data_IF_745419159740
#
_entry.id   IF_745419159740
#
_cell.length_a   1.000
_cell.length_b   1.000
_cell.length_c   1.000
_cell.angle_alpha   90.00
_cell.angle_beta   90.00
_cell.angle_gamma   90.00
#
_symmetry.space_group_name_H-M   'P 1'
#
loop_
_entity.id
_entity.type
_entity.pdbx_description
1 polymer ?
#
# COMPACT_ATOMS: atom_id res chain seq x y z
N UNK A 1 76.09 26.34 -29.20
CA UNK A 1 75.13 25.25 -29.63
C UNK A 1 74.90 24.20 -28.73
N UNK A 2 74.27 24.59 -27.52
CA UNK A 2 73.52 23.46 -26.92
C UNK A 2 72.41 23.44 -26.07
N UNK A 3 71.40 25.27 -25.91
CA UNK A 3 70.33 25.72 -25.60
C UNK A 3 69.44 25.01 -25.90
N UNK A 4 69.02 23.56 -26.90
CA UNK A 4 67.84 23.87 -27.31
C UNK A 4 67.34 21.84 -27.21
N UNK A 5 68.81 21.31 -26.54
CA UNK A 5 67.92 19.59 -26.06
C UNK A 5 67.41 19.70 -24.80
N UNK A 6 67.84 20.72 -23.73
CA UNK A 6 66.88 20.45 -22.56
C UNK A 6 65.41 20.46 -22.63
N UNK A 7 64.96 21.73 -23.70
CA UNK A 7 63.67 21.95 -23.92
C UNK A 7 62.60 21.02 -24.58
N UNK A 8 63.56 20.00 -25.23
CA UNK A 8 62.91 19.04 -26.30
C UNK A 8 62.67 17.91 -25.07
N UNK A 9 63.32 17.04 -24.17
CA UNK A 9 63.55 16.20 -23.07
C UNK A 9 62.65 16.54 -21.97
N UNK A 10 62.32 17.99 -21.95
CA UNK A 10 60.78 18.36 -21.34
C UNK A 10 59.18 18.15 -21.62
N UNK A 11 59.74 18.86 -23.00
CA UNK A 11 58.32 18.33 -23.66
C UNK A 11 58.17 16.76 -23.45
N UNK A 12 58.84 16.15 -24.13
CA UNK A 12 58.65 14.61 -23.79
C UNK A 12 58.56 13.83 -22.56
N UNK A 13 59.10 14.32 -21.25
CA UNK A 13 58.91 13.73 -19.61
C UNK A 13 57.42 14.69 -19.34
N UNK A 14 57.09 15.59 -19.93
CA UNK A 14 55.72 15.81 -19.53
C UNK A 14 55.03 15.06 -20.08
N UNK A 15 54.84 14.92 -21.63
CA UNK A 15 54.18 14.12 -22.41
C UNK A 15 53.54 12.52 -21.74
N UNK A 16 54.86 11.89 -21.41
CA UNK A 16 54.93 10.63 -20.80
C UNK A 16 54.08 10.81 -19.48
N UNK A 17 54.59 11.87 -18.17
CA UNK A 17 53.51 12.06 -17.35
C UNK A 17 52.28 11.85 -17.17
N UNK A 18 51.33 12.53 -18.58
CA UNK A 18 50.31 13.23 -19.19
C UNK A 18 49.88 11.49 -19.42
N UNK A 19 50.49 10.68 -20.46
CA UNK A 19 50.09 9.69 -20.96
C UNK A 19 49.96 8.70 -19.59
N UNK A 20 50.47 8.61 -18.95
CA UNK A 20 50.50 7.76 -17.81
C UNK A 20 49.33 7.85 -16.73
N UNK A 21 48.94 9.46 -16.74
CA UNK A 21 47.96 9.98 -15.52
C UNK A 21 46.57 9.34 -16.43
N UNK A 22 46.56 9.53 -17.74
CA UNK A 22 45.45 9.43 -18.87
C UNK A 22 44.87 7.90 -18.20
N UNK A 23 46.23 7.21 -18.74
CA UNK A 23 46.09 5.01 -18.32
C UNK A 23 45.79 5.07 -16.99
N UNK A 24 45.78 5.98 -15.50
CA UNK A 24 45.53 5.50 -14.59
C UNK A 24 44.46 5.89 -14.43
N UNK A 25 43.75 7.24 -15.00
CA UNK A 25 42.28 7.75 -15.01
C UNK A 25 41.77 7.10 -15.60
N UNK A 26 41.80 6.15 -16.91
CA UNK A 26 41.12 5.38 -17.61
C UNK A 26 40.78 4.15 -16.82
N UNK A 27 42.05 3.05 -16.36
CA UNK A 27 42.01 2.26 -15.47
C UNK A 27 41.26 2.53 -13.99
N UNK A 28 40.88 3.55 -13.76
CA UNK A 28 40.42 4.08 -12.44
C UNK A 28 38.61 3.83 -12.88
N UNK A 29 37.89 4.44 -14.31
CA UNK A 29 36.98 4.47 -14.61
C UNK A 29 36.61 3.08 -14.68
N UNK A 30 37.09 2.57 -15.74
CA UNK A 30 36.97 0.90 -16.10
C UNK A 30 36.73 0.02 -14.59
N UNK A 31 37.60 0.37 -13.80
CA UNK A 31 36.93 -0.54 -12.47
C UNK A 31 35.81 0.07 -11.50
N UNK A 32 35.78 1.82 -11.50
CA UNK A 32 34.03 2.07 -10.99
C UNK A 32 33.44 1.86 -11.96
N UNK A 33 33.16 1.84 -13.37
CA UNK A 33 32.13 1.05 -14.16
C UNK A 33 31.72 -0.32 -14.04
N UNK A 34 32.96 -0.95 -13.61
CA UNK A 34 32.51 -2.48 -13.26
C UNK A 34 32.35 -2.49 -11.60
N UNK A 35 32.58 -2.04 -10.91
CA UNK A 35 32.05 -2.03 -9.57
C UNK A 35 30.34 -2.04 -9.63
N UNK A 36 29.98 -0.39 -10.36
CA UNK A 36 28.98 -0.04 -10.61
C UNK A 36 27.78 -0.80 -10.97
N UNK A 37 28.34 -1.46 -12.25
CA UNK A 37 27.63 -2.87 -12.53
C UNK A 37 27.40 -3.77 -11.66
N UNK A 38 28.22 -4.51 -10.59
CA UNK A 38 27.99 -5.56 -10.09
C UNK A 38 26.82 -5.01 -8.87
N UNK A 39 27.32 -3.88 -8.48
CA UNK A 39 26.21 -3.19 -7.17
C UNK A 39 25.11 -3.40 -8.07
N UNK A 40 24.88 -2.20 -8.80
CA UNK A 40 23.32 -2.56 -9.91
C UNK A 40 22.68 -3.96 -10.22
N UNK A 41 23.51 -5.12 -10.41
CA UNK A 41 23.00 -6.26 -10.29
C UNK A 41 22.58 -7.14 -9.49
N UNK A 42 23.35 -6.75 -8.05
CA UNK A 42 23.23 -7.36 -6.85
C UNK A 42 21.77 -6.29 -6.34
N UNK A 43 21.70 -5.38 -6.26
CA UNK A 43 20.24 -4.10 -5.80
C UNK A 43 19.23 -4.71 -6.82
N UNK A 44 19.07 -5.26 -7.88
CA UNK A 44 18.26 -5.58 -8.57
C UNK A 44 17.56 -6.66 -8.14
N UNK A 45 18.41 -8.01 -7.80
CA UNK A 45 18.37 -8.94 -6.90
C UNK A 45 17.85 -9.02 -5.85
N UNK A 46 18.10 -8.32 -5.09
CA UNK A 46 17.71 -7.84 -3.20
C UNK A 46 15.89 -6.65 -3.82
N UNK A 47 15.77 -6.34 -4.97
CA UNK A 47 14.45 -5.75 -5.28
C UNK A 47 13.38 -6.39 -5.96
N UNK A 48 13.77 -7.55 -6.54
CA UNK A 48 13.03 -8.94 -6.79
C UNK A 48 12.68 -9.44 -5.80
N UNK A 49 13.32 -9.79 -4.91
CA UNK A 49 12.95 -10.20 -3.48
C UNK A 49 11.75 -9.84 -2.43
N UNK A 50 11.89 -8.16 -2.48
CA UNK A 50 11.15 -7.38 -1.65
C UNK A 50 9.37 -7.34 -2.84
N UNK A 51 10.20 -7.21 -3.95
CA UNK A 51 8.89 -7.34 -5.09
C UNK A 51 7.66 -8.70 -4.32
N UNK A 52 8.50 -9.29 -4.42
CA UNK A 52 7.98 -11.20 -4.74
C UNK A 52 7.22 -10.93 -3.25
N UNK A 53 7.99 -10.64 -1.96
CA UNK A 53 7.44 -10.15 -0.89
C UNK A 53 5.87 -9.45 -0.43
N UNK A 54 6.15 -8.51 -1.52
CA UNK A 54 5.55 -7.33 -1.74
C UNK A 54 3.81 -7.92 -1.99
N UNK A 55 4.26 -8.51 -2.91
CA UNK A 55 3.10 -9.11 -4.22
C UNK A 55 2.33 -9.96 -3.30
N UNK A 56 2.93 -11.12 -2.35
CA UNK A 56 2.70 -11.96 -1.72
C UNK A 56 1.77 -11.69 -0.27
N UNK A 57 2.24 -10.09 0.11
CA UNK A 57 1.88 -9.55 1.41
C UNK A 57 1.07 -8.71 0.77
N UNK A 58 0.41 -8.34 -0.26
CA UNK A 58 -1.12 -7.23 -0.62
C UNK A 58 -1.86 -8.45 -1.13
N UNK A 59 -1.63 -9.49 -1.56
CA UNK A 59 -2.64 -10.82 -2.04
C UNK A 59 -3.54 -10.96 -0.57
N UNK A 60 -2.80 -11.34 0.74
CA UNK A 60 -3.28 -11.68 1.76
C UNK A 60 -3.63 -10.92 2.56
N UNK A 61 -3.39 -9.14 2.60
CA UNK A 61 -4.31 -8.00 2.55
C UNK A 61 -5.44 -7.94 2.03
N UNK A 62 -5.76 -8.20 0.63
CA UNK A 62 -6.78 -8.06 0.08
C UNK A 62 -7.62 -9.33 1.13
N UNK A 63 -7.70 -10.27 0.45
CA UNK A 63 -8.20 -11.34 1.79
C UNK A 63 -8.25 -11.32 3.08
N UNK A 64 -7.46 -10.66 3.95
CA UNK A 64 -7.90 -9.67 5.04
C UNK A 64 -9.34 -8.73 4.78
N UNK A 65 -8.85 -7.25 3.96
CA UNK A 65 -10.16 -6.84 4.53
C UNK A 65 -11.52 -7.62 3.49
N UNK A 66 -11.37 -8.43 2.36
CA UNK A 66 -12.78 -8.89 2.25
C UNK A 66 -13.34 -9.89 2.95
N UNK A 67 -12.27 -10.32 4.39
CA UNK A 67 -13.29 -11.10 5.48
C UNK A 67 -13.81 -10.04 6.49
N UNK A 68 -12.98 -9.25 6.54
CA UNK A 68 -13.35 -8.22 7.27
C UNK A 68 -15.23 -7.28 6.76
N UNK A 69 -15.42 -7.12 5.75
CA UNK A 69 -16.03 -6.59 5.03
C UNK A 69 -17.58 -7.03 5.41
N UNK A 70 -16.98 -8.91 5.41
CA UNK A 70 -18.31 -9.62 5.53
C UNK A 70 -18.29 -9.73 7.67
N UNK A 71 -17.18 -9.11 8.14
CA UNK A 71 -18.11 -9.33 9.65
C UNK A 71 -18.04 -8.32 9.56
N UNK A 72 -18.36 -6.78 9.26
CA UNK A 72 -18.79 -5.59 9.63
C UNK A 72 -20.18 -5.73 9.54
N UNK A 73 -20.74 -6.38 7.99
CA UNK A 73 -22.23 -6.65 7.65
C UNK A 73 -22.79 -7.59 8.82
N UNK A 74 -22.31 -8.52 8.98
CA UNK A 74 -23.07 -9.16 10.40
C UNK A 74 -22.88 -8.85 11.80
N UNK A 75 -21.77 -7.95 11.90
CA UNK A 75 -21.69 -7.37 13.20
C UNK A 75 -22.51 -5.72 13.21
N UNK A 76 -23.07 -5.59 12.37
CA UNK A 76 -23.93 -4.53 12.06
C UNK A 76 -25.66 -5.48 12.30
N UNK A 77 -25.87 -6.21 11.37
CA UNK A 77 -26.71 -7.15 11.58
C UNK A 77 -27.60 -7.77 13.33
N UNK A 78 -26.31 -7.88 13.84
CA UNK A 78 -26.65 -8.53 15.72
C UNK A 78 -26.37 -7.21 16.49
N UNK A 79 -25.85 -6.15 15.90
CA UNK A 79 -26.15 -5.10 16.91
C UNK A 79 -27.45 -4.51 16.97
N UNK A 80 -27.92 -4.60 15.41
CA UNK A 80 -29.05 -3.90 15.49
C UNK A 80 -30.65 -4.91 15.78
N UNK A 81 -30.35 -5.78 15.99
CA UNK A 81 -30.95 -7.18 16.78
C UNK A 81 -31.83 -7.69 15.31
N UNK A 82 -31.40 -7.57 14.30
CA UNK A 82 -31.66 -8.34 13.01
C UNK A 82 -32.04 -9.57 12.78
N UNK A 83 -31.16 -10.36 13.61
CA UNK A 83 -30.23 -12.30 13.15
C UNK A 83 -31.21 -12.36 14.46
N UNK A 84 -32.55 -13.42 14.19
CA UNK A 84 -33.11 -14.41 15.44
C UNK A 84 -32.40 -15.64 15.49
N UNK A 85 -32.98 -16.51 16.61
CA UNK A 85 -32.23 -18.10 16.87
C UNK A 85 -32.10 -18.97 15.77
N UNK A 86 -33.06 -18.57 14.97
CA UNK A 86 -32.94 -19.54 13.62
C UNK A 86 -32.02 -19.06 12.71
N UNK A 87 -31.54 -17.64 12.63
CA UNK A 87 -30.76 -17.76 11.59
C UNK A 87 -29.28 -18.26 12.48
N UNK A 88 -28.95 -17.97 13.90
CA UNK A 88 -27.78 -18.63 14.23
C UNK A 88 -27.62 -20.39 14.31
N UNK A 89 -28.95 -21.04 14.13
CA UNK A 89 -29.00 -22.26 14.38
C UNK A 89 -28.90 -22.70 12.83
N UNK A 90 -29.30 -21.81 11.95
CA UNK A 90 -28.98 -22.38 10.57
C UNK A 90 -27.76 -21.80 9.80
N UNK A 91 -26.86 -21.08 10.09
CA UNK A 91 -25.34 -20.37 10.00
C UNK A 91 -24.17 -20.85 11.02
N UNK A 92 -23.35 -22.04 11.45
CA UNK A 92 -22.82 -22.26 12.60
C UNK A 92 -21.77 -20.56 12.33
N UNK A 93 -21.45 -20.51 11.27
CA UNK A 93 -20.36 -19.43 11.16
C UNK A 93 -20.24 -18.24 11.80
N UNK A 94 -22.21 -18.21 12.07
CA UNK A 94 -22.58 -16.45 12.63
C UNK A 94 -22.22 -16.65 14.07
N UNK A 95 -22.20 -17.92 15.21
CA UNK A 95 -21.78 -18.06 16.32
C UNK A 95 -20.29 -17.90 16.67
N UNK A 96 -19.93 -17.70 15.83
CA UNK A 96 -18.21 -17.26 16.07
C UNK A 96 -17.66 -15.36 15.91
N UNK A 97 -18.82 -14.81 15.64
CA UNK A 97 -18.26 -13.89 15.08
C UNK A 97 -17.52 -13.02 16.06
N UNK A 98 -17.67 -12.88 17.77
CA UNK A 98 -16.53 -12.07 18.62
C UNK A 98 -15.41 -13.11 18.86
N UNK A 99 -15.68 -14.57 18.60
CA UNK A 99 -15.07 -15.57 19.12
C UNK A 99 -13.29 -15.46 18.25
N UNK A 100 -13.45 -15.14 16.92
CA UNK A 100 -12.28 -15.85 16.50
C UNK A 100 -11.73 -14.32 15.47
N UNK A 101 -10.27 -14.20 15.29
CA UNK A 101 -9.84 -12.90 13.92
C UNK A 101 -8.89 -13.85 13.14
N UNK A 102 -8.73 -12.88 12.15
CA UNK A 102 -7.83 -13.32 11.15
C UNK A 102 -6.41 -12.22 11.01
N UNK A 103 -5.31 -12.74 11.12
CA UNK A 103 -4.61 -11.80 11.62
C UNK A 103 -3.71 -11.16 10.44
N UNK A 104 -3.05 -10.51 10.26
CA UNK A 104 -1.90 -10.05 9.32
C UNK A 104 -0.52 -10.10 9.73
N UNK A 105 0.19 -10.19 9.33
CA UNK A 105 1.85 -10.09 9.48
C UNK A 105 2.58 -9.97 7.83
N UNK A 106 3.44 -8.70 7.92
CA UNK A 106 3.77 -8.25 6.67
C UNK A 106 5.17 -9.78 6.45
N UNK A 107 5.69 -9.79 5.90
CA UNK A 107 6.51 -10.39 5.32
C UNK A 107 8.12 -9.35 5.18
N UNK A 108 8.82 -9.58 6.00
CA UNK A 108 9.95 -8.36 5.88
C UNK A 108 11.36 -9.03 5.12
N UNK A 109 11.53 -10.23 4.85
CA UNK A 109 13.14 -11.12 4.73
C UNK A 109 13.57 -10.14 3.61
N UNK A 110 12.57 -9.55 2.20
CA UNK A 110 13.25 -9.19 1.05
C UNK A 110 13.62 -7.65 1.72
N UNK A 111 13.33 -7.39 2.03
CA UNK A 111 13.23 -5.95 2.86
C UNK A 111 14.04 -5.31 3.26
N UNK A 112 14.37 -6.42 4.72
CA UNK A 112 15.69 -6.47 5.43
C UNK A 112 16.85 -6.63 4.99
N UNK A 113 17.05 -8.34 3.96
CA UNK A 113 18.11 -7.87 3.31
C UNK A 113 18.55 -6.81 2.17
N UNK A 114 17.12 -6.33 1.88
CA UNK A 114 17.93 -5.04 1.34
C UNK A 114 18.70 -4.12 1.91
N UNK A 115 18.11 -3.66 3.25
CA UNK A 115 18.34 -2.63 4.23
C UNK A 115 19.61 -2.93 4.78
N UNK A 116 20.02 -4.47 4.78
CA UNK A 116 21.52 -4.79 4.88
C UNK A 116 22.63 -4.85 3.99
N UNK A 117 22.37 -4.39 3.21
CA UNK A 117 23.18 -3.60 2.14
C UNK A 117 23.16 -2.73 1.03
N UNK A 118 22.40 -1.34 2.32
CA UNK A 118 22.64 0.00 1.72
C UNK A 118 23.89 0.77 0.94
N UNK A 119 25.32 0.10 1.05
CA UNK A 119 26.07 0.91 0.35
C UNK A 119 26.23 0.07 -1.43
N UNK A 120 24.97 -0.30 -1.48
CA UNK A 120 25.04 -0.80 -2.99
C UNK A 120 23.33 -0.46 -3.67
N UNK A 121 22.87 0.55 -2.85
CA UNK A 121 22.11 1.16 -3.48
C UNK A 121 22.29 2.98 -4.20
N UNK A 122 21.94 2.70 -5.38
CA UNK A 122 22.00 3.94 -6.01
C UNK A 122 21.52 4.50 -5.82
N UNK A 123 21.73 6.45 -5.87
CA UNK A 123 21.49 7.40 -5.35
C UNK A 123 19.64 7.76 -5.79
N UNK A 124 19.44 7.12 -7.19
CA UNK A 124 18.17 7.40 -8.21
C UNK A 124 17.17 6.89 -7.64
N UNK A 125 17.52 5.78 -6.27
CA UNK A 125 16.76 5.30 -5.25
C UNK A 125 15.96 5.47 -4.47
N UNK A 126 17.12 6.77 -3.74
CA UNK A 126 16.56 7.24 -2.34
C UNK A 126 14.98 7.33 -2.14
N UNK A 127 14.01 7.82 -2.84
CA UNK A 127 12.59 8.11 -2.52
C UNK A 127 12.07 7.12 -2.65
N UNK A 128 12.40 5.52 -3.23
CA UNK A 128 11.98 4.18 -3.60
C UNK A 128 12.48 3.64 -1.99
N UNK A 129 13.37 4.28 -1.51
CA UNK A 129 13.69 3.50 -0.48
C UNK A 129 12.82 4.25 1.00
N UNK A 130 12.39 5.45 0.89
CA UNK A 130 11.55 5.88 1.97
C UNK A 130 10.30 5.74 2.05
N UNK A 131 10.14 4.80 0.80
CA UNK A 131 8.75 4.73 0.37
C UNK A 131 8.67 2.63 0.91
N UNK A 132 9.56 2.90 0.84
CA UNK A 132 9.81 0.83 1.35
C UNK A 132 10.04 1.24 2.98
N UNK A 133 10.36 1.97 3.52
CA UNK A 133 10.65 2.38 5.21
C UNK A 133 8.88 2.10 5.61
N UNK A 134 8.32 3.55 4.83
CA UNK A 134 7.28 3.55 4.86
C UNK A 134 5.99 2.32 5.20
N UNK A 135 6.05 1.55 3.94
CA UNK A 135 5.69 0.38 3.89
C UNK A 135 6.14 -0.92 5.05
N UNK A 136 7.30 -1.05 5.25
CA UNK A 136 7.65 -2.07 5.89
C UNK A 136 7.96 -1.82 7.19
N UNK A 137 7.56 -0.39 7.99
CA UNK A 137 8.07 -0.29 9.27
C UNK A 137 7.06 0.55 9.78
N UNK A 138 6.58 1.80 9.23
CA UNK A 138 5.81 2.62 9.82
C UNK A 138 3.97 2.02 9.72
N UNK A 139 4.28 1.31 8.48
CA UNK A 139 2.89 1.06 8.43
C UNK A 139 2.51 -0.44 9.19
N UNK A 140 3.41 -1.23 9.11
CA UNK A 140 3.45 -2.52 9.45
C UNK A 140 3.36 -2.76 10.59
N UNK A 141 4.28 -1.65 11.77
CA UNK A 141 4.26 -1.15 13.15
C UNK A 141 2.70 -0.77 13.66
N UNK A 142 2.06 0.16 12.86
CA UNK A 142 1.05 0.63 13.19
C UNK A 142 -0.24 -0.63 13.01
N UNK A 143 -0.32 -1.00 12.31
CA UNK A 143 -0.90 -2.48 12.04
C UNK A 143 -1.04 -3.72 12.95
N UNK A 144 0.34 -3.66 13.29
CA UNK A 144 0.60 -4.42 14.65
C UNK A 144 -0.06 -4.23 15.43
N UNK A 145 0.39 -3.14 16.71
CA UNK A 145 -0.45 -2.55 17.48
C UNK A 145 -1.76 -2.73 17.68
N UNK A 146 -2.59 -2.12 16.32
CA UNK A 146 -3.66 -2.58 15.80
C UNK A 146 -4.41 -4.00 16.28
N UNK A 147 -3.60 -5.42 15.61
CA UNK A 147 -3.68 -6.13 15.70
C UNK A 147 -3.52 -6.47 17.59
N UNK A 148 -2.33 -6.59 18.26
CA UNK A 148 -2.64 -6.50 19.50
C UNK A 148 -3.81 -6.10 20.33
N UNK A 149 -3.80 -5.36 19.90
CA UNK A 149 -4.91 -4.55 20.89
C UNK A 149 -6.50 -5.28 20.40
N UNK A 150 -6.93 -5.80 19.15
CA UNK A 150 -7.83 -6.38 18.75
C UNK A 150 -7.70 -7.82 19.23
N UNK A 151 -6.49 -8.64 19.06
CA UNK A 151 -6.31 -9.89 19.56
C UNK A 151 -6.59 -9.90 20.92
N UNK A 152 -6.23 -8.67 22.15
CA UNK A 152 -6.89 -9.19 23.91
C UNK A 152 -8.50 -8.38 23.46
N UNK A 153 -9.11 -8.21 22.89
CA UNK A 153 -10.44 -7.83 23.36
C UNK A 153 -10.73 -9.28 22.65
N UNK A 154 -10.26 -10.42 21.63
CA UNK A 154 -11.00 -11.67 21.31
C UNK A 154 -10.84 -12.41 22.30
N UNK A 155 -9.70 -12.14 22.91
CA UNK A 155 -8.89 -12.97 24.47
C UNK A 155 -9.74 -13.26 24.91
N UNK A 156 -10.26 -11.81 25.81
CA UNK A 156 -11.09 -11.60 26.86
C UNK A 156 -12.34 -11.97 26.69
N UNK A 157 -12.84 -11.62 25.71
CA UNK A 157 -14.18 -12.47 24.70
C UNK A 157 -14.38 -13.93 25.13
N UNK A 158 -13.79 -14.62 24.90
CA UNK A 158 -13.27 -15.40 25.19
C UNK A 158 -13.65 -16.69 26.19
N UNK A 159 -12.28 -15.86 27.05
CA UNK A 159 -12.38 -16.04 29.02
C UNK A 159 -13.73 -15.60 29.75
N UNK A 160 -14.05 -14.80 29.00
CA UNK A 160 -15.60 -14.21 29.59
C UNK A 160 -16.26 -15.32 29.19
N UNK A 161 -16.50 -16.06 28.40
CA UNK A 161 -17.77 -16.61 28.01
C UNK A 161 -17.09 -18.55 28.20
N UNK A 162 -16.59 -18.38 28.42
CA UNK A 162 -15.82 -20.16 28.66
C UNK A 162 -15.72 -20.27 30.17
N UNK A 163 -15.67 -18.79 30.99
CA UNK A 163 -15.82 -18.31 32.47
C UNK A 163 -17.40 -18.94 33.34
N UNK A 164 -18.46 -18.02 32.36
CA UNK A 164 -19.58 -17.32 32.56
C UNK A 164 -20.78 -18.39 32.27
N UNK A 165 -20.37 -19.02 31.09
CA UNK A 165 -21.05 -20.07 30.46
C UNK A 165 -21.16 -21.04 29.85
N UNK A 166 -21.69 -22.26 30.96
CA UNK A 166 -21.28 -23.84 30.50
C UNK A 166 -21.42 -23.98 29.23
N UNK A 167 -22.57 -23.84 28.42
CA UNK A 167 -22.48 -24.26 27.20
C UNK A 167 -21.81 -23.55 26.22
N UNK A 168 -20.92 -22.36 26.38
CA UNK A 168 -19.91 -22.03 25.76
C UNK A 168 -18.64 -23.24 25.00
N UNK A 169 -18.41 -24.25 26.05
CA UNK A 169 -17.35 -25.34 25.57
C UNK A 169 -17.76 -26.93 25.49
N UNK A 170 -19.67 -26.84 25.10
CA UNK A 170 -20.38 -27.96 24.93
C UNK A 170 -20.78 -27.62 23.67
N UNK A 171 -21.14 -28.84 22.75
CA UNK A 171 -21.36 -29.15 21.57
C UNK A 171 -23.24 -30.00 21.70
N UNK A 172 -23.80 -30.25 22.66
CA UNK A 172 -24.85 -30.87 23.15
C UNK A 172 -26.29 -30.21 22.70
N UNK A 173 -27.20 -30.92 21.66
CA UNK A 173 -28.70 -30.26 21.71
C UNK A 173 -28.68 -28.81 22.80
N UNK A 174 -28.76 -29.45 23.95
CA UNK A 174 -29.51 -28.30 25.20
C UNK A 174 -28.05 -26.85 25.19
N UNK A 175 -27.25 -27.04 24.87
CA UNK A 175 -26.10 -26.11 24.89
C UNK A 175 -25.85 -25.75 23.90
N UNK A 176 -25.94 -26.04 23.27
CA UNK A 176 -26.41 -24.97 20.87
C UNK A 176 -27.81 -24.23 21.43
N UNK A 177 -28.79 -24.84 21.71
CA UNK A 177 -30.33 -24.27 22.14
C UNK A 177 -29.86 -22.48 22.95
N UNK A 178 -28.98 -23.21 24.19
CA UNK A 178 -29.22 -21.94 25.22
C UNK A 178 -27.51 -20.76 24.41
N UNK A 179 -27.01 -21.07 23.72
CA UNK A 179 -25.92 -20.57 22.55
C UNK A 179 -26.48 -19.66 21.77
N UNK A 180 -27.74 -20.30 21.30
CA UNK A 180 -28.67 -19.50 19.92
C UNK A 180 -29.03 -18.66 20.86
N UNK A 181 -30.21 -18.45 21.37
CA UNK A 181 -30.91 -17.58 22.44
C UNK A 181 -30.06 -16.66 23.23
N UNK A 182 -28.78 -17.25 23.61
CA UNK A 182 -28.16 -15.78 23.78
C UNK A 182 -27.32 -14.83 23.14
N UNK A 183 -27.30 -15.71 21.84
CA UNK A 183 -26.35 -14.53 20.72
C UNK A 183 -27.51 -13.82 20.08
N UNK A 184 -28.96 -14.11 20.21
CA UNK A 184 -30.09 -13.55 19.44
C UNK A 184 -30.71 -12.18 20.40
N UNK A 185 -30.49 -12.61 21.64
CA UNK A 185 -31.43 -11.74 22.76
C UNK A 185 -30.43 -10.94 24.07
N UNK A 186 -29.09 -11.07 24.02
CA UNK A 186 -28.07 -10.55 24.95
C UNK A 186 -27.18 -9.53 24.11
N UNK A 187 -27.80 -8.45 25.61
CA UNK A 187 -27.36 -7.19 24.72
C UNK A 187 -25.85 -7.07 24.94
N UNK A 188 -25.36 -8.08 26.39
CA UNK A 188 -23.87 -7.95 26.25
C UNK A 188 -23.34 -8.23 25.38
N UNK A 189 -23.75 -9.64 24.49
CA UNK A 189 -23.53 -10.22 23.06
C UNK A 189 -23.48 -8.57 21.93
N UNK A 190 -24.60 -8.19 22.09
CA UNK A 190 -24.18 -6.79 20.84
C UNK A 190 -23.37 -5.91 21.53
N UNK A 191 -23.05 -5.18 22.41
CA UNK A 191 -21.74 -4.46 22.89
C UNK A 191 -20.76 -5.41 22.39
N UNK A 192 -20.30 -6.42 23.04
CA UNK A 192 -19.18 -6.90 22.09
C UNK A 192 -18.87 -6.64 21.33
N UNK A 193 -20.00 -7.74 20.11
CA UNK A 193 -20.30 -7.29 18.54
C UNK A 193 -19.47 -5.46 18.13
N UNK A 194 -20.38 -5.02 18.89
CA UNK A 194 -19.87 -3.26 19.19
C UNK A 194 -18.31 -3.10 18.95
N UNK A 195 -17.60 -3.93 20.28
CA UNK A 195 -16.32 -3.55 20.23
C UNK A 195 -15.14 -4.64 19.24
N UNK A 196 -15.69 -5.29 18.74
CA UNK A 196 -15.36 -6.01 17.39
C UNK A 196 -14.92 -5.63 16.72
N UNK A 197 -16.62 -4.89 16.21
CA UNK A 197 -16.52 -3.55 15.26
C UNK A 197 -15.19 -2.58 15.24
N UNK A 198 -15.43 -2.52 16.13
CA UNK A 198 -14.31 -1.04 16.47
C UNK A 198 -13.32 -1.55 15.80
N UNK A 199 -12.43 -2.27 16.73
CA UNK A 199 -11.28 -2.84 16.87
C UNK A 199 -10.79 -3.68 15.75
N UNK A 200 -11.64 -4.48 15.53
CA UNK A 200 -11.07 -5.30 14.53
C UNK A 200 -11.72 -4.72 12.98
N UNK A 201 -12.83 -4.07 12.87
CA UNK A 201 -13.39 -4.21 11.32
C UNK A 201 -12.72 -2.74 11.20
N UNK A 202 -13.07 -1.58 12.07
CA UNK A 202 -12.65 -0.19 11.46
C UNK A 202 -11.31 0.02 11.54
N UNK A 203 -10.90 -0.31 12.96
CA UNK A 203 -8.95 -0.14 13.21
C UNK A 203 -8.05 -0.94 12.30
N UNK A 204 -8.36 -2.47 12.95
CA UNK A 204 -7.51 -3.53 12.44
C UNK A 204 -7.19 -3.36 11.07
N UNK A 205 -8.30 -3.60 11.04
CA UNK A 205 -8.49 -4.03 8.90
C UNK A 205 -8.88 -2.65 8.17
N UNK A 206 -8.94 -1.46 8.72
CA UNK A 206 -8.37 0.12 8.41
C UNK A 206 -7.54 0.21 7.70
N UNK A 207 -5.91 -0.48 9.02
CA UNK A 207 -4.29 -0.24 8.56
C UNK A 207 -4.26 -1.48 7.76
N UNK A 208 -4.82 -2.40 7.80
CA UNK A 208 -4.68 -3.58 6.47
C UNK A 208 -4.72 -2.85 5.40
N UNK A 209 -6.14 -2.13 5.18
CA UNK A 209 -6.47 -1.50 4.00
C UNK A 209 -5.35 -0.53 3.52
N UNK A 210 -4.93 0.17 4.46
CA UNK A 210 -4.07 1.30 4.59
C UNK A 210 -2.19 0.69 3.57
N UNK A 211 -2.35 -0.87 4.49
CA UNK A 211 -1.00 -1.35 4.00
C UNK A 211 -1.34 -1.51 2.39
N UNK A 212 -1.97 -2.20 1.59
CA UNK A 212 -2.61 -2.64 0.82
C UNK A 212 -2.85 -1.64 -0.26
N UNK A 213 -3.56 -0.04 0.31
CA UNK A 213 -3.42 0.79 -1.03
C UNK A 213 -2.16 1.41 -0.96
N UNK A 214 -1.49 1.66 0.07
CA UNK A 214 0.17 1.87 0.07
C UNK A 214 1.08 1.17 -1.07
N UNK A 215 1.10 -0.05 -0.98
CA UNK A 215 1.76 -1.02 -1.04
C UNK A 215 1.48 -1.34 -2.79
N UNK A 216 0.26 -0.81 -3.12
CA UNK A 216 -0.11 -0.40 -4.82
C UNK A 216 0.99 -0.25 -5.73
N UNK A 217 1.10 1.29 -6.25
CA UNK A 217 1.87 2.03 -6.60
C UNK A 217 2.85 1.46 -6.23
N UNK A 218 3.38 1.10 -4.97
CA UNK A 218 5.20 0.41 -4.74
C UNK A 218 5.32 -0.98 -5.46
N UNK A 219 4.33 -1.59 -5.81
CA UNK A 219 4.51 -2.67 -6.61
C UNK A 219 4.87 -2.40 -8.17
N UNK A 220 4.05 -1.50 -8.49
CA UNK A 220 3.85 -1.11 -9.91
C UNK A 220 5.57 -0.20 -9.95
N UNK A 221 6.10 0.57 -8.90
CA UNK A 221 7.33 1.03 -9.46
C UNK A 221 8.43 -0.05 -9.26
N UNK A 222 8.30 -0.77 -8.09
CA UNK A 222 9.12 -2.01 -8.27
C UNK A 222 8.93 -2.60 -9.60
N UNK A 223 8.24 -3.28 -9.95
CA UNK A 223 7.85 -4.25 -11.55
C UNK A 223 8.75 -3.54 -12.52
N UNK A 224 8.58 -1.38 -12.44
CA UNK A 224 8.95 -1.34 -13.36
C UNK A 224 10.82 -1.25 -13.54
N UNK A 225 11.00 -1.23 -11.96
CA UNK A 225 12.47 -1.15 -11.89
C UNK A 225 13.31 -2.51 -12.27
N UNK A 226 12.42 -3.63 -11.68
CA UNK A 226 13.32 -4.83 -11.95
C UNK A 226 12.67 -5.79 -13.27
N UNK A 227 11.99 -4.74 -14.37
CA UNK A 227 12.00 -4.93 -16.27
C UNK A 227 10.80 -6.17 -15.70
N UNK A 228 10.29 -6.50 -14.82
CA UNK A 228 9.49 -7.55 -14.66
C UNK A 228 8.00 -7.91 -15.58
N UNK A 229 7.65 -8.50 -16.86
CA UNK A 229 7.22 -7.94 -17.78
C UNK A 229 5.73 -8.76 -17.63
N UNK A 230 5.33 -9.89 -16.74
CA UNK A 230 4.53 -10.93 -15.97
C UNK A 230 3.67 -10.05 -15.87
N UNK A 231 1.99 -10.50 -16.33
CA UNK A 231 0.79 -9.64 -16.43
C UNK A 231 0.91 -9.19 -14.72
N UNK A 232 0.41 -8.26 -14.51
CA UNK A 232 -0.37 -7.79 -12.85
C UNK A 232 -1.12 -9.00 -12.12
N UNK A 233 -0.83 -9.41 -10.88
CA UNK A 233 -1.44 -10.28 -10.03
C UNK A 233 -3.19 -9.84 -10.28
N UNK A 234 -4.41 -11.02 -10.04
CA UNK A 234 -5.20 -10.83 -10.35
C UNK A 234 -6.01 -10.25 -9.04
N UNK A 235 -5.64 -10.28 -7.98
CA UNK A 235 -6.29 -8.89 -6.70
C UNK A 235 -5.93 -7.35 -7.49
N UNK A 236 -4.59 -7.16 -8.11
CA UNK A 236 -4.38 -5.73 -8.77
C UNK A 236 -5.61 -5.11 -9.34
N UNK A 237 -5.82 -3.49 -9.34
CA UNK A 237 -6.95 -3.07 -9.87
C UNK A 237 -6.86 -3.17 -10.96
N UNK A 238 -8.03 -3.28 -12.25
CA UNK A 238 -7.87 -2.99 -13.35
C UNK A 238 -8.84 -1.90 -13.47
N UNK A 239 -8.08 -1.10 -14.64
CA UNK A 239 -8.66 -0.34 -15.24
C UNK A 239 -10.00 -0.68 -16.46
N UNK A 240 -11.54 0.11 -16.60
CA UNK A 240 -12.59 -0.18 -17.58
C UNK A 240 -11.68 0.12 -18.94
N UNK A 241 -12.54 -0.81 -20.08
CA UNK A 241 -12.29 -0.62 -21.26
C UNK A 241 -12.29 1.09 -21.78
N UNK A 242 -11.10 1.23 -22.48
CA UNK A 242 -11.36 2.47 -23.02
C UNK A 242 -10.19 3.54 -22.37
N UNK A 243 -9.91 2.80 -21.31
CA UNK A 243 -8.88 4.39 -20.41
C UNK A 243 -7.62 4.67 -20.75
N UNK A 244 -6.98 4.34 -21.42
CA UNK A 244 -5.90 4.46 -22.84
C UNK A 244 -6.01 5.57 -23.28
N UNK A 245 -7.67 5.52 -24.12
CA UNK A 245 -7.84 7.04 -24.94
C UNK A 245 -8.29 8.02 -24.52
N UNK A 246 -8.61 7.51 -22.84
CA UNK A 246 -9.05 9.08 -22.13
C UNK A 246 -8.06 9.37 -21.00
N UNK A 247 -7.53 8.30 -20.74
CA UNK A 247 -7.00 9.19 -19.63
C UNK A 247 -5.73 10.27 -19.08
N UNK A 248 -5.22 11.00 -20.46
CA UNK A 248 -4.95 11.96 -20.46
C UNK A 248 -5.61 13.52 -20.08
N UNK A 249 -6.72 13.33 -20.36
CA UNK A 249 -8.03 14.34 -19.48
C UNK A 249 -7.61 14.53 -18.51
N UNK A 250 -7.36 13.91 -17.60
CA UNK A 250 -7.83 13.79 -16.26
C UNK A 250 -6.12 14.46 -15.88
N UNK A 251 -5.22 14.21 -16.67
CA UNK A 251 -3.83 14.58 -16.01
C UNK A 251 -3.92 16.49 -15.76
N UNK A 252 -2.87 17.01 -14.78
CA UNK A 252 -2.52 18.09 -14.29
C UNK A 252 -2.71 18.30 -13.05
N UNK A 253 -2.86 19.75 -12.59
CA UNK A 253 -2.82 20.19 -11.52
C UNK A 253 -4.30 20.72 -10.92
N UNK A 254 -4.41 20.04 -9.61
CA UNK A 254 -5.99 20.43 -9.16
C UNK A 254 -5.90 21.38 -7.57
N UNK A 255 -6.70 21.84 -7.40
CA UNK A 255 -7.18 23.07 -6.00
C UNK A 255 -7.58 22.10 -5.20
N UNK A 256 -7.47 22.03 -4.17
CA UNK A 256 -9.05 21.85 -2.89
C UNK A 256 -9.91 22.83 -2.51
N UNK A 257 -10.97 22.77 -2.48
CA UNK A 257 -11.68 24.11 -1.30
C UNK A 257 -10.75 25.06 -0.42
N UNK A 258 -9.90 23.60 0.15
CA UNK A 258 -8.60 24.57 1.69
C UNK A 258 -7.52 25.22 0.90
N UNK A 259 -7.05 25.09 -0.39
CA UNK A 259 -6.06 25.84 -1.36
C UNK A 259 -5.00 24.50 -1.16
N UNK A 260 -5.18 23.83 -1.20
CA UNK A 260 -4.20 22.31 -0.96
C UNK A 260 -3.94 22.41 -2.50
N UNK A 261 -3.13 22.35 -3.02
CA UNK A 261 -2.00 21.36 -4.34
C UNK A 261 -2.63 20.39 -4.91
N UNK A 262 -3.58 19.20 -5.31
CA UNK A 262 -3.22 17.71 -5.98
C UNK A 262 -2.64 17.98 -7.54
N UNK A 263 -1.65 17.17 -7.87
CA UNK A 263 -1.30 16.48 -8.33
C UNK A 263 -1.79 15.40 -9.09
N UNK A 264 -2.69 15.21 -10.29
CA UNK A 264 -3.12 13.84 -11.20
C UNK A 264 -1.91 13.64 -12.05
N UNK A 265 -1.18 12.50 -12.33
CA UNK A 265 -0.56 11.73 -12.93
C UNK A 265 -0.62 10.67 -13.34
N UNK A 266 0.15 9.60 -14.06
CA UNK A 266 0.31 8.30 -14.82
C UNK A 266 1.51 7.54 -14.09
N UNK A 267 1.11 6.46 -13.24
CA UNK A 267 2.47 5.73 -12.94
C UNK A 267 1.35 4.29 -13.63
N UNK A 268 2.69 3.97 -14.36
CA UNK A 268 2.63 2.64 -15.31
C UNK A 268 1.02 2.07 -15.67
N UNK A 269 0.48 2.93 -16.25
CA UNK A 269 -1.07 2.76 -16.61
C UNK A 269 -1.98 2.57 -15.93
N UNK A 270 -1.88 3.73 -14.87
CA UNK A 270 -2.90 3.92 -13.91
C UNK A 270 -2.85 5.60 -13.26
N UNK A 271 -4.12 6.09 -13.13
CA UNK A 271 -3.95 7.20 -12.40
C UNK A 271 -3.31 7.25 -10.80
N UNK A 272 -2.82 8.41 -11.03
CA UNK A 272 -1.99 8.62 -9.15
C UNK A 272 -2.58 9.97 -8.82
N UNK A 273 -2.86 10.45 -7.69
CA UNK A 273 -2.92 11.45 -7.01
C UNK A 273 -1.28 12.05 -6.05
N UNK A 274 -1.26 12.37 -6.33
CA UNK A 274 -0.14 13.44 -5.25
C UNK A 274 -0.82 14.39 -4.28
N UNK A 275 -0.37 15.15 -3.20
CA UNK A 275 -0.91 15.97 -2.76
C UNK A 275 0.82 17.12 -2.28
N UNK A 276 0.76 17.87 -3.38
CA UNK A 276 2.18 18.73 -3.15
C UNK A 276 1.98 19.82 -2.06
N UNK A 277 3.00 19.59 -1.30
CA UNK A 277 3.46 20.87 -0.50
C UNK A 277 2.03 20.40 1.15
N UNK A 278 1.88 19.64 1.64
CA UNK A 278 1.08 20.14 3.02
C UNK A 278 2.38 19.73 4.22
N UNK A 279 3.22 20.83 4.54
CA UNK A 279 4.35 21.09 5.53
C UNK A 279 4.68 19.57 5.90
N UNK A 280 5.29 19.39 7.15
CA UNK A 280 6.21 18.02 8.04
C UNK A 280 5.49 16.75 7.08
N UNK A 281 3.66 16.59 6.67
CA UNK A 281 3.55 15.91 5.96
C UNK A 281 3.90 15.16 4.37
N UNK A 282 5.18 15.66 3.94
CA UNK A 282 5.72 15.47 2.45
C UNK A 282 5.83 14.09 2.19
N UNK A 283 5.53 13.04 3.23
CA UNK A 283 5.12 11.68 3.54
C UNK A 283 3.76 10.81 2.84
N UNK A 284 2.75 11.67 2.38
CA UNK A 284 1.87 11.13 1.74
C UNK A 284 2.03 10.19 0.41
N UNK A 285 1.95 8.93 0.35
CA UNK A 285 1.98 7.96 -0.74
C UNK A 285 1.31 8.60 -1.63
N UNK A 286 1.48 8.18 -2.95
CA UNK A 286 0.75 8.49 -4.07
C UNK A 286 -1.12 7.56 -3.91
N UNK A 287 -2.24 8.02 -3.94
CA UNK A 287 -2.93 7.48 -4.47
C UNK A 287 -3.63 7.01 -5.43
N UNK A 288 -3.34 5.61 -5.73
CA UNK A 288 -3.45 5.10 -6.99
C UNK A 288 -5.72 5.53 -7.43
N UNK A 289 -5.62 5.37 -8.71
CA UNK A 289 -6.49 5.62 -9.05
C UNK A 289 -7.07 4.22 -10.03
N UNK A 290 -8.40 3.45 -10.20
CA UNK A 290 -8.74 2.77 -11.25
C UNK A 290 -10.09 3.50 -11.98
N UNK A 291 -9.88 3.57 -13.25
CA UNK A 291 -11.17 3.53 -13.70
C UNK A 291 -12.24 3.06 -13.65
N UNK A 292 -13.61 2.70 -13.32
CA UNK A 292 -14.89 2.06 -13.29
C UNK A 292 -15.37 2.15 -14.60
N UNK A 293 -15.15 3.42 -15.15
CA UNK A 293 -16.15 3.99 -16.36
C UNK A 293 -15.77 5.43 -16.65
N UNK A 294 -15.88 5.88 -17.84
CA UNK A 294 -15.32 7.02 -18.54
C UNK A 294 -15.90 8.11 -17.15
N UNK A 295 -15.19 9.00 -16.81
CA UNK A 295 -14.98 9.75 -16.18
C UNK A 295 -14.88 9.81 -14.47
N UNK A 296 -15.25 8.42 -13.42
CA UNK A 296 -15.59 7.53 -12.48
C UNK A 296 -14.40 6.70 -12.35
N UNK A 297 -13.65 7.40 -11.83
CA UNK A 297 -12.83 6.32 -10.77
C UNK A 297 -12.79 6.07 -9.48
N UNK A 298 -12.08 4.71 -9.13
CA UNK A 298 -11.87 4.62 -7.66
C UNK A 298 -10.66 4.79 -6.90
N UNK A 299 -11.00 5.81 -5.91
CA UNK A 299 -9.22 6.00 -5.25
C UNK A 299 -9.34 4.56 -4.25
N UNK A 300 -8.51 3.91 -4.42
CA UNK A 300 -8.04 2.75 -3.49
C UNK A 300 -7.59 2.97 -2.11
N UNK A 301 -6.90 4.51 -2.04
CA UNK A 301 -6.90 4.38 -0.38
C UNK A 301 -8.26 5.06 0.30
N UNK A 302 -9.06 5.60 -0.38
CA UNK A 302 -10.38 6.11 0.60
C UNK A 302 -11.21 5.08 0.35
N UNK A 303 -11.14 4.63 -1.10
CA UNK A 303 -12.31 3.70 -0.82
C UNK A 303 -13.23 4.56 -1.79
N UNK A 304 -13.30 5.75 -2.01
CA UNK A 304 -14.56 6.35 -2.68
C UNK A 304 -14.22 6.34 -4.14
N UNK A 305 -15.38 6.95 -4.89
CA UNK A 305 -15.54 7.31 -6.50
C UNK A 305 -14.91 8.57 -5.98
N UNK A 306 -14.13 8.73 -7.47
CA UNK A 306 -14.15 10.10 -7.68
C UNK A 306 -14.97 10.34 -9.23
N UNK A 307 -15.84 11.45 -9.33
CA UNK A 307 -16.46 11.67 -10.44
C UNK A 307 -15.79 12.98 -11.07
N UNK A 308 -15.23 12.64 -12.11
CA UNK A 308 -14.53 13.80 -12.91
C UNK A 308 -15.67 14.73 -13.48
N UNK A 309 -15.35 15.99 -13.71
CA UNK A 309 -16.66 16.70 -14.09
C UNK A 309 -16.02 17.37 -15.35
N UNK A 310 -16.63 17.52 -16.76
CA UNK A 310 -16.38 18.02 -17.57
C UNK A 310 -17.50 19.14 -17.82
N UNK A 311 -16.47 20.97 -18.92
CA UNK A 311 -17.32 21.66 -18.99
C UNK A 311 -18.89 21.45 -20.23
N UNK A 312 -19.14 22.57 -20.98
CA UNK A 312 -19.49 22.44 -22.55
C UNK A 312 -18.90 21.88 -23.63
N UNK A 313 -17.28 22.06 -23.16
CA UNK A 313 -16.32 21.59 -24.49
C UNK A 313 -15.91 20.06 -24.55
N UNK A 314 -16.58 19.76 -23.30
CA UNK A 314 -16.02 18.50 -23.12
C UNK A 314 -14.41 18.43 -22.01
N UNK A 315 -14.07 19.25 -22.06
CA UNK A 315 -13.01 19.35 -21.18
C UNK A 315 -12.78 19.57 -19.48
N UNK A 316 -12.05 18.80 -19.35
CA UNK A 316 -12.04 18.29 -17.69
C UNK A 316 -11.78 19.32 -17.18
N UNK A 317 -12.69 19.93 -16.42
CA UNK A 317 -12.63 20.89 -15.01
C UNK A 317 -12.27 20.79 -13.55
N UNK A 318 -12.30 19.62 -12.94
CA UNK A 318 -12.64 19.21 -11.56
C UNK A 318 -12.49 17.62 -11.62
N UNK A 319 -12.99 17.52 -10.39
CA UNK A 319 -13.82 16.11 -9.79
C UNK A 319 -14.80 16.29 -8.30
N UNK A 320 -15.43 15.55 -8.18
CA UNK A 320 -16.07 15.08 -6.90
C UNK A 320 -15.90 13.75 -6.37
N UNK A 321 -15.52 13.75 -4.93
CA UNK A 321 -15.59 12.82 -4.33
C UNK A 321 -17.20 12.35 -3.72
N UNK A 322 -18.23 13.15 -3.94
CA UNK A 322 -19.89 13.30 -3.01
C UNK A 322 -19.65 13.83 -2.03
N UNK A 323 -18.53 14.31 -1.50
CA UNK A 323 -18.29 15.54 -0.19
C UNK A 323 -17.32 16.62 -0.57
N UNK A 324 -16.78 17.22 -1.23
CA UNK A 324 -15.76 17.47 -1.44
C UNK A 324 -15.72 18.17 -3.56
N UNK A 325 -15.87 19.16 -3.62
CA UNK A 325 -15.01 19.23 -4.96
C UNK A 325 -13.88 20.42 -5.63
N UNK A 326 -13.34 19.44 -5.85
CA UNK A 326 -11.66 19.98 -6.33
C UNK A 326 -11.75 20.23 -7.89
N UNK A 327 -11.30 21.64 -8.00
CA UNK A 327 -11.00 22.68 -9.65
C UNK A 327 -9.46 22.25 -10.29
N UNK A 328 -10.14 21.65 -11.57
CA UNK A 328 -8.44 21.97 -11.90
C UNK A 328 -7.71 23.06 -12.38
N UNK A 329 -6.68 22.67 -12.31
CA UNK A 329 -6.28 24.58 -12.79
C UNK A 329 -5.27 24.48 -14.01
N UNK A 330 -5.30 25.61 -14.65
CA UNK A 330 -4.40 25.28 -15.74
C UNK A 330 -2.61 25.84 -15.64
N UNK A 331 -1.91 25.55 -16.25
CA UNK A 331 -0.48 25.44 -15.74
C UNK A 331 0.00 26.69 -15.70
N UNK A 332 -0.77 27.73 -16.65
CA UNK A 332 -0.19 28.79 -16.52
C UNK A 332 -1.03 30.09 -15.82
N UNK A 333 -2.25 29.62 -14.74
CA UNK A 333 -2.26 30.72 -13.74
C UNK A 333 -1.71 30.37 -12.27
#
# INVERSE_FOLDING_TARGET
>A
MEKNKTGKYFKYAIGEIVLVMIGILLALQVNTWNENKKSNIKFNKLLVNVFNDLKIDLEIAQSRIDFYKYKDSLANDIINGKLSVSDYKNNPRRNSMIFGYWGFRVSNMGYNALMQNTENIPSEYEQLIVDLNRQYIVTAERMEISLTVFASIVKSARTRYALNFPWYSQNDSVSNEKRWQHLANNPIYKNEARLYRRYGVRNFSGFVAGFYNQGLPLLLTLKAIINDTNPLPSFFPKNADGFDSVKSDYLGKYLTPNGDELIVNEIKGYLSIYIDHIGDFNDIPPMLLSMISKDKFKNHRTGRTLSFIRDESNKVIGWSDGTDTVKKIDVND
#
